data_IF_862261296185
#
_entry.id   IF_862261296185
#
_cell.length_a   1.000
_cell.length_b   1.000
_cell.length_c   1.000
_cell.angle_alpha   90.00
_cell.angle_beta   90.00
_cell.angle_gamma   90.00
#
_symmetry.space_group_name_H-M   'P 1'
#
loop_
_entity.id
_entity.type
_entity.pdbx_description
1 polymer ?
#
# COMPACT_ATOMS: atom_id res chain seq x y z
N UNK A 1 22.84 8.31 10.43
CA UNK A 1 22.32 9.02 9.56
C UNK A 1 21.54 9.11 10.56
N UNK A 2 21.20 10.25 11.29
CA UNK A 2 19.77 10.71 11.84
C UNK A 2 19.00 11.22 10.89
N UNK A 3 17.90 10.49 10.05
CA UNK A 3 16.91 10.71 9.65
C UNK A 3 15.76 11.25 9.99
N UNK A 4 15.55 12.72 9.69
CA UNK A 4 14.59 13.77 10.81
C UNK A 4 13.26 12.76 9.72
N UNK A 5 12.51 12.36 11.26
CA UNK A 5 10.99 11.16 10.88
C UNK A 5 10.33 12.75 11.56
N UNK A 6 8.84 13.00 10.94
CA UNK A 6 8.00 13.50 11.23
C UNK A 6 6.62 12.75 10.68
N UNK A 7 5.83 12.63 11.52
CA UNK A 7 4.57 12.78 11.95
C UNK A 7 3.46 13.57 10.77
N UNK A 8 2.64 13.67 9.92
CA UNK A 8 1.72 14.56 9.24
C UNK A 8 0.34 13.51 9.01
N UNK A 9 -0.69 13.87 9.05
CA UNK A 9 -2.01 13.19 8.92
C UNK A 9 -1.31 11.86 9.10
N UNK A 10 -1.14 11.03 10.41
CA UNK A 10 -1.19 9.71 10.50
C UNK A 10 -0.21 8.72 9.67
N UNK A 11 0.32 9.80 8.94
CA UNK A 11 1.65 9.35 7.89
C UNK A 11 2.65 9.46 8.21
N UNK A 12 3.98 8.67 8.64
CA UNK A 12 5.45 9.07 9.06
C UNK A 12 6.41 9.54 7.04
N UNK A 13 7.11 10.78 7.53
CA UNK A 13 7.53 11.28 6.58
C UNK A 13 9.04 11.19 6.76
N UNK A 14 9.95 10.70 6.28
CA UNK A 14 11.47 10.05 6.30
C UNK A 14 11.81 11.08 5.12
N UNK A 15 12.90 12.13 5.63
CA UNK A 15 13.94 12.87 4.60
C UNK A 15 13.94 12.14 3.07
N UNK A 16 14.34 10.93 3.00
CA UNK A 16 14.55 10.21 2.02
C UNK A 16 13.49 9.48 1.39
N UNK A 17 12.41 9.84 1.90
CA UNK A 17 10.53 9.03 1.65
C UNK A 17 11.04 7.96 1.08
N UNK A 18 11.53 7.01 2.00
CA UNK A 18 11.86 5.21 2.00
C UNK A 18 10.55 4.63 2.90
N UNK A 19 10.28 6.12 3.72
CA UNK A 19 8.74 4.82 4.80
C UNK A 19 8.88 3.67 5.48
N UNK A 20 9.85 3.48 5.85
CA UNK A 20 10.38 2.46 6.31
C UNK A 20 9.65 1.94 7.74
N UNK A 21 9.84 2.70 8.78
CA UNK A 21 9.00 3.24 9.90
C UNK A 21 7.33 2.96 9.90
N UNK A 22 6.92 4.01 8.65
CA UNK A 22 5.43 3.67 7.70
C UNK A 22 5.02 2.33 7.69
N UNK A 23 5.97 1.57 7.15
CA UNK A 23 5.81 0.06 6.71
C UNK A 23 5.16 -0.57 8.12
N UNK A 24 6.03 -0.31 8.99
CA UNK A 24 6.37 -1.39 9.88
C UNK A 24 5.61 -1.50 11.24
N UNK A 25 4.74 0.26 10.95
CA UNK A 25 3.72 0.65 11.92
C UNK A 25 2.14 0.29 11.23
N UNK A 26 2.04 0.41 10.20
CA UNK A 26 1.16 -0.29 8.93
C UNK A 26 0.96 -1.84 9.21
N UNK A 27 2.25 -2.56 9.25
CA UNK A 27 2.09 -3.97 9.15
C UNK A 27 2.18 -4.37 10.70
N UNK A 28 2.18 -3.62 11.78
CA UNK A 28 2.26 -4.20 13.07
C UNK A 28 0.15 -3.49 13.33
N UNK A 29 -0.33 -2.61 12.73
CA UNK A 29 -1.75 -2.67 12.83
C UNK A 29 -2.43 -3.91 11.71
N UNK A 30 -2.00 -4.77 10.89
CA UNK A 30 -2.53 -4.96 10.17
C UNK A 30 -2.37 -6.59 10.76
N UNK A 31 -1.53 -6.78 11.21
CA UNK A 31 -1.50 -8.04 11.96
C UNK A 31 -2.23 -8.23 13.26
N UNK A 32 -2.50 -7.45 13.99
CA UNK A 32 -3.41 -6.79 15.30
C UNK A 32 -4.74 -7.34 14.37
N UNK A 33 -4.99 -6.57 13.32
CA UNK A 33 -6.55 -7.13 12.15
C UNK A 33 -6.54 -8.42 12.25
N UNK A 34 -5.42 -9.28 11.59
CA UNK A 34 -5.19 -10.67 11.20
C UNK A 34 -5.50 -11.47 12.54
N UNK A 35 -4.85 -11.04 13.49
CA UNK A 35 -5.44 -11.63 14.86
C UNK A 35 -6.57 -11.52 15.27
N UNK A 36 -7.38 -11.09 15.05
CA UNK A 36 -8.54 -10.68 15.48
C UNK A 36 -9.66 -11.93 14.54
N UNK A 37 -9.27 -11.34 13.34
CA UNK A 37 -9.92 -12.37 12.09
C UNK A 37 -9.34 -13.95 12.48
N UNK A 38 -8.49 -14.09 12.45
CA UNK A 38 -7.90 -15.65 13.16
C UNK A 38 -8.70 -16.13 14.05
N UNK A 39 -8.76 -15.07 15.21
CA UNK A 39 -10.10 -15.56 16.50
C UNK A 39 -11.21 -16.22 16.16
N UNK A 40 -12.21 -15.08 15.20
CA UNK A 40 -13.24 -14.85 14.72
C UNK A 40 -13.34 -16.20 13.93
N UNK A 41 -12.63 -16.60 12.75
CA UNK A 41 -12.53 -18.06 11.85
C UNK A 41 -12.24 -19.17 12.72
N UNK A 42 -11.87 -19.50 14.46
CA UNK A 42 -11.97 -20.61 14.70
C UNK A 42 -12.85 -20.66 15.80
N UNK A 43 -13.83 -19.72 15.80
CA UNK A 43 -14.88 -20.06 16.99
C UNK A 43 -15.19 -21.31 16.38
N UNK A 44 -16.44 -22.07 17.37
CA UNK A 44 -16.89 -22.98 17.38
C UNK A 44 -18.09 -22.91 16.43
N UNK A 45 -18.93 -21.89 16.00
CA UNK A 45 -19.84 -21.73 15.19
C UNK A 45 -19.23 -21.63 13.56
N UNK A 46 -17.88 -21.27 13.60
CA UNK A 46 -17.53 -20.81 12.20
C UNK A 46 -17.81 -19.62 11.74
N UNK A 47 -17.22 -18.62 11.23
CA UNK A 47 -17.91 -17.80 10.31
C UNK A 47 -17.75 -18.30 9.19
N UNK A 48 -18.95 -17.57 8.18
CA UNK A 48 -19.48 -17.73 6.54
C UNK A 48 -17.96 -17.57 5.79
N UNK A 49 -17.46 -18.26 4.90
CA UNK A 49 -16.00 -17.69 4.34
C UNK A 49 -15.95 -16.31 3.85
N UNK A 50 -17.51 -15.66 3.11
CA UNK A 50 -17.95 -14.39 2.51
C UNK A 50 -18.11 -13.76 3.53
N UNK A 51 -18.25 -14.06 4.58
CA UNK A 51 -18.41 -12.98 5.56
C UNK A 51 -17.30 -12.59 6.47
N UNK A 52 -16.44 -13.87 6.28
CA UNK A 52 -14.66 -13.38 7.18
C UNK A 52 -14.11 -12.57 6.07
N UNK A 53 -14.49 -12.77 4.73
CA UNK A 53 -13.56 -12.46 3.34
C UNK A 53 -14.29 -10.68 3.32
N UNK A 54 -15.62 -10.80 3.74
CA UNK A 54 -16.18 -9.17 3.86
C UNK A 54 -15.66 -8.14 4.85
N UNK A 55 -15.43 -8.86 6.00
CA UNK A 55 -14.33 -8.46 7.07
C UNK A 55 -12.91 -8.07 7.11
N UNK A 56 -12.44 -8.84 6.41
CA UNK A 56 -11.14 -8.45 6.00
C UNK A 56 -10.80 -7.42 4.99
N UNK A 57 -11.71 -7.24 4.17
CA UNK A 57 -11.67 -6.35 3.09
C UNK A 57 -12.79 -5.23 3.88
N UNK A 58 -12.80 -4.89 4.76
CA UNK A 58 -13.60 -3.73 5.54
C UNK A 58 -12.06 -3.25 6.96
N UNK A 59 -11.93 -4.33 7.55
CA UNK A 59 -10.71 -3.95 8.57
C UNK A 59 -9.48 -3.55 8.18
N UNK A 60 -8.95 -4.85 6.82
CA UNK A 60 -7.40 -4.71 6.35
C UNK A 60 -7.25 -3.52 5.98
N UNK A 61 -8.42 -3.70 4.73
CA UNK A 61 -8.01 -2.53 3.40
C UNK A 61 -8.50 -0.96 4.29
N UNK A 62 -9.19 -0.57 5.39
CA UNK A 62 -8.94 0.32 6.10
C UNK A 62 -8.03 0.90 6.51
N UNK A 63 -7.15 0.16 6.93
CA UNK A 63 -5.50 0.48 7.79
C UNK A 63 -4.72 0.61 6.54
N UNK A 64 -5.06 -0.20 5.63
CA UNK A 64 -4.00 -0.46 4.36
C UNK A 64 -3.94 0.61 2.88
N UNK A 65 -5.22 1.05 3.11
CA UNK A 65 -5.42 1.91 1.76
C UNK A 65 -5.42 3.58 2.35
N UNK A 66 -5.67 3.92 3.38
CA UNK A 66 -5.27 5.19 3.94
C UNK A 66 -3.97 5.33 3.81
N UNK A 67 -3.43 6.57 2.76
CA UNK A 67 -1.86 7.16 2.45
C UNK A 67 -1.47 5.89 1.75
N UNK A 68 -1.37 4.76 1.21
CA UNK A 68 -0.95 3.87 0.46
C UNK A 68 -0.34 4.55 -0.55
N UNK A 69 -0.70 5.30 -1.26
CA UNK A 69 -0.30 5.89 -2.38
C UNK A 69 0.74 6.85 -2.16
N UNK A 70 1.23 6.99 -1.16
CA UNK A 70 1.82 8.02 -0.70
C UNK A 70 3.05 7.44 -0.17
N UNK A 71 2.66 6.56 0.50
CA UNK A 71 3.89 5.31 1.49
C UNK A 71 4.95 4.33 0.86
N UNK A 72 3.72 3.83 -0.58
CA UNK A 72 3.66 2.97 -1.14
C UNK A 72 5.42 2.00 -1.10
N UNK A 73 5.81 1.40 -0.80
CA UNK A 73 7.81 1.36 -0.69
C UNK A 73 8.19 1.40 -2.14
N UNK A 74 9.34 1.54 -2.27
CA UNK A 74 9.93 1.50 -3.13
C UNK A 74 11.01 0.11 -3.72
N UNK A 75 11.36 -0.44 -2.47
CA UNK A 75 12.10 -1.36 -2.45
C UNK A 75 11.83 -2.74 -2.16
N UNK A 76 11.75 -3.52 -3.02
CA UNK A 76 11.07 -4.65 -2.84
C UNK A 76 11.21 -5.51 -2.02
N UNK A 77 12.08 -5.38 -0.85
CA UNK A 77 12.08 -6.42 0.26
C UNK A 77 11.12 -5.68 1.64
N UNK A 78 10.88 -4.00 0.97
CA UNK A 78 9.82 -3.75 2.47
C UNK A 78 8.44 -3.70 1.69
N UNK A 79 8.15 -3.62 0.17
CA UNK A 79 7.25 -4.31 -0.78
C UNK A 79 6.53 -5.54 0.39
N UNK A 80 7.66 -6.48 0.13
CA UNK A 80 7.13 -7.64 0.58
C UNK A 80 7.06 -8.12 1.81
N UNK A 81 7.39 -7.33 3.10
CA UNK A 81 6.92 -6.56 3.91
C UNK A 81 5.24 -6.82 4.10
N UNK A 82 4.78 -5.90 3.03
CA UNK A 82 3.69 -5.08 3.24
C UNK A 82 2.50 -6.10 2.68
N UNK A 83 2.91 -6.92 1.69
CA UNK A 83 2.74 -8.13 0.74
C UNK A 83 2.14 -9.40 1.79
N UNK A 84 3.21 -9.31 2.58
CA UNK A 84 3.21 -10.54 3.20
C UNK A 84 2.08 -10.35 3.78
N UNK A 85 1.42 -9.65 4.74
CA UNK A 85 0.83 -9.76 5.64
C UNK A 85 -0.59 -9.80 5.17
N UNK A 86 -0.74 -8.71 3.71
CA UNK A 86 -2.28 -9.20 2.95
C UNK A 86 -2.81 -10.33 3.11
N UNK A 87 -1.15 -11.50 2.48
CA UNK A 87 -1.66 -13.00 2.02
C UNK A 87 -1.82 -13.38 3.16
N UNK A 88 -1.36 -13.26 4.50
CA UNK A 88 -1.48 -14.04 5.78
C UNK A 88 -2.74 -13.68 5.76
N UNK A 89 -2.82 -12.65 6.36
CA UNK A 89 -4.60 -12.13 6.44
C UNK A 89 -5.77 -13.17 5.63
N UNK A 90 -5.55 -13.15 4.28
CA UNK A 90 -6.09 -13.50 3.23
C UNK A 90 -6.56 -15.27 3.57
N UNK A 91 -5.04 -15.74 3.49
CA UNK A 91 -5.24 -17.26 3.90
C UNK A 91 -5.88 -17.45 5.05
N UNK A 92 -5.64 -16.69 6.19
CA UNK A 92 -6.42 -17.33 8.06
C UNK A 92 -7.53 -17.31 7.15
N UNK A 93 -8.43 -16.22 6.46
CA UNK A 93 -9.94 -16.04 6.29
C UNK A 93 -10.40 -17.17 5.47
N UNK A 94 -9.87 -17.65 3.98
CA UNK A 94 -9.78 -18.54 3.38
C UNK A 94 -9.66 -19.84 4.03
N UNK A 95 -8.96 -19.88 4.79
CA UNK A 95 -8.59 -21.21 5.57
C UNK A 95 -7.38 -21.78 4.70
N UNK A 96 -7.02 -21.47 3.88
CA UNK A 96 -5.87 -21.99 2.64
C UNK A 96 -4.48 -22.23 3.68
N UNK A 97 -3.77 -23.07 3.40
CA UNK A 97 -2.53 -23.84 3.56
C UNK A 97 -1.08 -22.71 3.26
N UNK A 98 -0.23 -22.85 3.70
CA UNK A 98 0.98 -21.83 3.43
C UNK A 98 1.38 -22.08 2.13
N UNK A 99 1.04 -23.44 1.51
CA UNK A 99 1.94 -23.94 0.23
C UNK A 99 0.91 -23.48 -0.83
N UNK A 100 -0.09 -22.63 -0.47
CA UNK A 100 -0.62 -22.21 -1.66
C UNK A 100 -0.20 -20.96 -2.13
N UNK A 101 -0.13 -21.07 -4.07
CA UNK A 101 0.49 -19.64 -4.51
C UNK A 101 -0.28 -18.67 -4.38
N UNK A 102 0.42 -17.19 -4.30
CA UNK A 102 0.23 -16.14 -3.73
C UNK A 102 -1.47 -15.78 -5.22
N UNK A 103 -1.18 -15.68 -6.30
CA UNK A 103 -1.56 -15.61 -7.31
C UNK A 103 -3.19 -15.99 -7.27
N UNK A 104 -3.29 -17.46 -6.94
CA UNK A 104 -4.30 -18.03 -6.31
C UNK A 104 -5.19 -17.48 -5.53
N UNK A 105 -4.69 -16.89 -4.20
CA UNK A 105 -4.97 -16.44 -3.15
C UNK A 105 -5.59 -15.29 -3.53
N UNK A 106 -5.06 -14.24 -4.35
CA UNK A 106 -5.49 -12.81 -4.64
C UNK A 106 -6.89 -13.03 -5.49
N UNK A 107 -6.69 -14.17 -6.81
CA UNK A 107 -7.49 -14.39 -7.48
C UNK A 107 -9.16 -14.44 -6.76
N UNK A 108 -8.85 -15.54 -5.66
CA UNK A 108 -9.82 -16.48 -4.84
C UNK A 108 -11.08 -15.47 -3.91
N UNK A 109 -9.49 -14.36 -3.46
CA UNK A 109 -10.05 -13.22 -2.53
C UNK A 109 -11.17 -12.21 -3.54
N UNK A 110 -10.89 -12.16 -4.59
CA UNK A 110 -10.94 -11.12 -5.10
C UNK A 110 -10.60 -9.95 -4.77
N UNK A 111 -9.54 -9.70 -4.62
CA UNK A 111 -9.13 -8.42 -4.11
C UNK A 111 -7.42 -7.99 -5.08
N UNK A 112 -7.17 -6.64 -5.27
CA UNK A 112 -6.33 -6.07 -5.97
C UNK A 112 -4.84 -6.64 -4.98
N UNK A 113 -4.10 -6.83 -5.95
CA UNK A 113 -1.80 -6.71 -5.59
C UNK A 113 -2.25 -4.74 -4.77
N UNK A 114 -1.55 -5.06 -3.85
CA UNK A 114 -1.29 -3.63 -3.16
C UNK A 114 -0.70 -2.51 -3.91
N UNK A 115 0.15 -3.55 -4.70
CA UNK A 115 0.94 -1.91 -5.49
C UNK A 115 -0.21 -1.51 -6.71
N UNK A 116 -0.97 -2.80 -7.44
CA UNK A 116 -1.88 -1.77 -8.52
C UNK A 116 -3.23 -1.28 -7.76
N UNK A 117 -3.62 -1.48 -6.80
CA UNK A 117 -4.37 -0.51 -5.62
C UNK A 117 -3.99 0.89 -4.91
N UNK A 118 -2.50 0.88 -5.03
CA UNK A 118 -1.75 1.73 -4.77
C UNK A 118 -1.87 2.79 -5.92
N UNK A 119 -1.18 2.31 -7.22
CA UNK A 119 -1.34 3.19 -8.27
C UNK A 119 -3.37 3.64 -8.98
N UNK A 120 -3.56 2.72 -8.54
CA UNK A 120 -5.29 3.13 -8.78
C UNK A 120 -5.55 4.47 -8.06
N UNK A 121 -5.42 4.16 -6.34
CA UNK A 121 -5.45 5.37 -5.64
C UNK A 121 -4.88 6.72 -5.82
N UNK A 122 -3.70 6.28 -6.43
CA UNK A 122 -2.53 7.24 -6.76
C UNK A 122 -3.77 8.31 -8.38
N UNK A 123 -3.99 7.40 -9.10
CA UNK A 123 -4.77 8.12 -10.38
C UNK A 123 -5.62 8.60 -10.11
N UNK A 124 -6.37 8.17 -9.31
CA UNK A 124 -8.29 9.02 -8.58
C UNK A 124 -7.71 10.05 -7.95
N UNK A 125 -6.66 10.09 -6.75
CA UNK A 125 -6.00 11.31 -6.50
C UNK A 125 -5.83 12.60 -7.13
N UNK A 126 -5.28 12.31 -8.43
CA UNK A 126 -4.54 12.68 -9.05
C UNK A 126 -5.38 13.38 -10.04
N UNK A 127 -6.52 12.48 -10.99
CA UNK A 127 -7.60 13.31 -11.37
C UNK A 127 -8.51 13.93 -10.70
N UNK A 128 -8.74 13.74 -9.35
CA UNK A 128 -9.35 14.65 -8.88
C UNK A 128 -8.94 16.05 -8.43
N UNK A 129 -7.54 16.08 -8.69
CA UNK A 129 -6.34 17.57 -8.45
C UNK A 129 -6.66 18.07 -9.76
N UNK A 130 -6.21 17.34 -10.82
CA UNK A 130 -6.89 17.58 -12.16
C UNK A 130 -7.69 18.56 -12.45
N UNK A 131 -9.06 17.66 -12.31
CA UNK A 131 -10.00 18.55 -12.17
C UNK A 131 -11.16 19.79 -11.50
N UNK A 132 -10.40 19.32 -10.04
CA UNK A 132 -11.13 20.60 -9.13
C UNK A 132 -9.77 21.10 -8.33
N UNK A 133 -8.79 21.13 -8.81
CA UNK A 133 -7.63 20.97 -7.82
C UNK A 133 -7.42 22.82 -8.11
N UNK A 134 -6.42 23.38 -6.79
CA UNK A 134 -5.75 24.78 -7.38
C UNK A 134 -4.98 24.53 -8.41
N UNK A 135 -4.99 26.30 -9.28
CA UNK A 135 -3.96 26.10 -10.17
C UNK A 135 -2.30 26.17 -9.75
N UNK A 136 -2.15 26.35 -8.77
CA UNK A 136 -0.96 26.13 -8.21
C UNK A 136 -0.06 24.88 -8.08
N UNK A 137 -1.47 24.41 -7.41
CA UNK A 137 -1.23 22.68 -7.38
C UNK A 137 -0.54 21.71 -8.88
N UNK A 138 -1.87 22.28 -9.84
CA UNK A 138 -1.70 21.88 -10.86
C UNK A 138 -0.11 21.76 -11.66
N UNK A 139 -0.11 23.46 -11.36
CA UNK A 139 0.86 23.56 -11.85
C UNK A 139 2.58 23.51 -11.35
N UNK A 140 2.31 22.87 -10.18
CA UNK A 140 3.62 21.94 -9.51
C UNK A 140 3.63 20.83 -10.48
N UNK A 141 2.62 19.55 -9.85
CA UNK A 141 1.92 19.03 -10.64
C UNK A 141 2.78 18.70 -12.12
N UNK A 142 2.56 19.58 -12.98
CA UNK A 142 3.07 19.25 -14.59
C UNK A 142 4.65 19.71 -14.55
N UNK A 143 5.07 20.60 -13.45
CA UNK A 143 6.58 20.55 -13.66
C UNK A 143 7.34 19.59 -13.08
N UNK A 144 6.88 19.23 -12.49
CA UNK A 144 7.45 18.01 -11.54
C UNK A 144 7.64 16.74 -12.99
N UNK A 145 6.02 16.31 -13.12
CA UNK A 145 6.12 15.12 -14.69
C UNK A 145 7.17 15.74 -15.62
N UNK A 146 7.27 17.09 -16.07
CA UNK A 146 8.51 17.74 -17.11
C UNK A 146 9.65 17.39 -16.50
N UNK A 147 10.06 17.30 -15.09
CA UNK A 147 11.56 17.80 -14.33
C UNK A 147 11.76 15.80 -14.40
N UNK A 148 10.94 15.30 -14.35
CA UNK A 148 11.35 13.51 -14.35
C UNK A 148 11.24 13.37 -15.95
N UNK A 149 10.11 13.48 -17.30
CA UNK A 149 10.34 13.38 -18.39
C UNK A 149 11.94 13.50 -18.78
N UNK A 150 12.20 14.81 -18.77
CA UNK A 150 13.92 15.25 -19.08
C UNK A 150 14.65 14.32 -18.47
N UNK A 151 14.53 14.15 -17.25
CA UNK A 151 15.60 13.28 -16.91
C UNK A 151 15.69 11.70 -17.54
N UNK A 152 14.53 11.38 -17.32
CA UNK A 152 14.30 9.58 -18.16
C UNK A 152 14.64 9.82 -19.44
N UNK A 153 14.58 10.93 -20.30
CA UNK A 153 15.15 11.22 -21.34
C UNK A 153 16.60 11.49 -21.26
N UNK A 154 17.23 12.08 -20.47
CA UNK A 154 18.66 11.73 -20.45
C UNK A 154 19.31 10.98 -20.33
N UNK A 155 18.71 9.89 -19.11
CA UNK A 155 18.86 8.80 -18.60
C UNK A 155 18.12 7.44 -18.73
N UNK A 156 18.16 6.74 -19.81
CA UNK A 156 16.76 6.09 -20.19
C UNK A 156 16.59 4.54 -19.60
N UNK A 157 18.42 4.49 -18.86
CA UNK A 157 18.49 3.24 -17.73
C UNK A 157 18.05 3.17 -16.51
N UNK A 158 17.65 4.64 -16.01
CA UNK A 158 17.22 5.13 -14.96
C UNK A 158 15.87 4.30 -14.42
N UNK A 159 15.82 3.49 -13.48
CA UNK A 159 14.64 2.87 -13.01
C UNK A 159 14.00 3.63 -12.05
N UNK A 160 14.84 4.93 -11.42
CA UNK A 160 14.33 5.35 -10.37
C UNK A 160 13.67 6.71 -10.78
N UNK A 161 12.77 7.39 -10.27
CA UNK A 161 12.35 8.38 -10.33
C UNK A 161 12.94 9.44 -9.85
N UNK A 162 13.44 10.36 -10.18
CA UNK A 162 14.64 11.79 -10.07
C UNK A 162 14.22 12.46 -9.40
N UNK A 163 12.97 13.00 -8.97
CA UNK A 163 12.31 14.10 -7.73
C UNK A 163 12.55 13.61 -6.18
N UNK A 164 12.87 12.26 -6.09
CA UNK A 164 13.76 11.83 -4.73
C UNK A 164 15.44 12.16 -4.39
N UNK A 165 15.59 12.44 -5.70
CA UNK A 165 17.39 12.51 -4.89
C UNK A 165 17.44 14.12 -4.97
N UNK A 166 16.58 14.95 -5.09
CA UNK A 166 17.24 16.49 -4.12
C UNK A 166 17.09 16.53 -3.01
#
# INVERSE_FOLDING_TARGET
MNCKEARFLGVWLDGGLNFHKQVDEIRGRVDRTNSILKYLSKTSRGVEVNTALLLYKSLVRSVTDYGVFIYYPRERSIQLKLERTQYKGIRTVLGYRNSTPNNVLIAEAKVMLLRDRADMLARNFLSKVFVYGEEELRIKINNLKAAENYARFCHPQLVRCVIIKA
#
